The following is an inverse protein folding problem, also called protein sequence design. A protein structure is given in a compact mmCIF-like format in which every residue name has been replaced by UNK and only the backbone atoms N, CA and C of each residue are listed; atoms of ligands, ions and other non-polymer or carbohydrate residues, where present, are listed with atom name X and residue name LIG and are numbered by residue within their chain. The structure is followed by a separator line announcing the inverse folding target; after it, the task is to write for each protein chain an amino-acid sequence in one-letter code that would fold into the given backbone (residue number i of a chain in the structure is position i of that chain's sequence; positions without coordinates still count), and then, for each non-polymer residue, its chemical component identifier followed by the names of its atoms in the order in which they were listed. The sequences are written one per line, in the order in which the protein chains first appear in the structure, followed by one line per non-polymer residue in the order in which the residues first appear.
data_IF_522442403494
#
_entry.id   IF_522442403494
#
_cell.length_a   1.000
_cell.length_b   1.000
_cell.length_c   1.000
_cell.angle_alpha   90.00
_cell.angle_beta   90.00
_cell.angle_gamma   90.00
#
_symmetry.space_group_name_H-M   'P 1'
#
loop_
_entity.id
_entity.type
_entity.pdbx_description
1 polymer ?
#
# COMPACT_ATOMS: atom_id res chain seq x y z
N UNK A 1 -4.63 37.86 9.20
CA UNK A 1 -3.79 37.70 9.67
C UNK A 1 -4.17 36.62 9.98
N UNK A 2 -4.30 34.92 9.31
CA UNK A 2 -4.72 34.24 9.74
C UNK A 2 -3.52 33.17 10.64
N UNK A 3 -3.90 32.80 11.68
CA UNK A 3 -3.33 31.87 12.53
C UNK A 3 -3.01 30.44 11.88
N UNK A 4 -1.82 30.38 11.75
CA UNK A 4 -1.15 28.80 11.12
C UNK A 4 -2.02 27.77 11.81
N UNK A 5 -3.10 26.56 11.15
CA UNK A 5 -3.01 25.51 12.06
C UNK A 5 -2.21 24.57 11.78
N UNK A 6 -1.45 24.37 13.17
CA UNK A 6 -0.54 23.40 13.69
C UNK A 6 -1.05 21.95 13.32
N UNK A 7 -0.61 21.06 12.62
CA UNK A 7 -1.49 19.74 12.33
C UNK A 7 -0.50 18.81 13.21
N UNK A 8 -0.52 18.60 14.16
CA UNK A 8 -0.33 17.95 15.03
C UNK A 8 0.03 16.53 14.26
N UNK A 9 1.59 16.02 13.88
CA UNK A 9 1.47 14.98 13.06
C UNK A 9 1.10 13.59 14.43
N UNK A 10 -0.19 12.94 14.22
CA UNK A 10 -0.04 11.77 15.07
C UNK A 10 0.58 10.84 14.55
N UNK A 11 1.34 10.24 15.22
CA UNK A 11 2.57 9.06 15.45
C UNK A 11 0.90 7.69 15.31
N UNK A 12 0.78 6.90 14.26
CA UNK A 12 -0.04 6.44 13.83
C UNK A 12 0.78 5.02 15.27
N UNK A 13 0.10 4.71 15.88
CA UNK A 13 0.39 3.54 17.00
C UNK A 13 0.45 2.33 16.31
N UNK A 14 1.67 1.16 15.98
CA UNK A 14 1.87 0.00 15.27
C UNK A 14 0.67 -0.76 15.64
N UNK A 15 0.02 -1.46 14.62
CA UNK A 15 -0.91 -2.49 14.39
C UNK A 15 -0.39 -3.92 15.50
N UNK A 16 -0.94 -3.47 17.23
CA UNK A 16 -1.19 -4.51 17.90
C UNK A 16 -0.70 -6.22 17.15
N UNK A 17 0.22 -7.28 17.15
CA UNK A 17 -0.26 -8.46 16.43
C UNK A 17 -1.21 -8.85 17.00
N UNK A 18 -2.44 -9.58 16.42
CA UNK A 18 -3.65 -10.49 16.68
C UNK A 18 -3.17 -11.25 17.88
N UNK A 19 -4.43 -11.60 19.28
CA UNK A 19 -4.09 -12.78 20.20
C UNK A 19 -3.57 -13.85 19.69
N UNK A 20 -4.01 -14.33 18.36
CA UNK A 20 -3.51 -15.84 18.02
C UNK A 20 -2.16 -15.87 17.65
N UNK A 21 -2.07 -14.82 17.34
CA UNK A 21 -0.22 -14.88 17.10
C UNK A 21 0.88 -14.51 18.46
N UNK A 22 -0.10 -15.13 19.76
CA UNK A 22 1.43 -15.01 20.77
C UNK A 22 1.36 -16.15 20.99
N UNK A 23 2.66 -16.99 21.18
CA UNK A 23 3.22 -18.11 21.27
C UNK A 23 2.71 -19.17 21.87
N UNK A 24 2.03 -19.45 23.21
CA UNK A 24 0.67 -20.09 23.42
C UNK A 24 -0.26 -20.08 23.20
N UNK A 25 -0.81 -19.50 22.74
CA UNK A 25 -2.53 -19.44 22.28
C UNK A 25 -2.73 -20.22 20.71
N UNK A 26 -1.53 -19.70 20.08
CA UNK A 26 -1.32 -20.46 19.12
C UNK A 26 -1.22 -22.08 19.16
N UNK A 27 0.31 -22.72 19.63
CA UNK A 27 -0.24 -24.14 20.53
C UNK A 27 -1.31 -24.64 20.64
N UNK A 28 -2.39 -23.75 21.79
CA UNK A 28 -3.25 -24.60 22.33
C UNK A 28 -4.18 -24.58 21.30
N UNK A 29 -4.66 -23.86 20.20
CA UNK A 29 -5.65 -23.83 18.87
C UNK A 29 -4.76 -25.34 18.33
N UNK A 30 -3.96 -24.90 17.78
CA UNK A 30 -3.37 -26.44 17.01
C UNK A 30 -3.03 -27.84 17.85
N UNK A 31 -3.15 -27.70 19.22
CA UNK A 31 -3.10 -29.15 19.70
C UNK A 31 -4.77 -29.48 19.83
N UNK A 32 -5.50 -28.37 19.80
CA UNK A 32 -7.03 -28.53 20.20
C UNK A 32 -7.71 -28.74 18.19
N UNK A 33 -7.10 -28.61 17.67
CA UNK A 33 -7.66 -28.82 16.53
C UNK A 33 -7.10 -29.95 15.77
N UNK A 34 -5.53 -30.70 15.99
CA UNK A 34 -5.27 -31.92 15.98
C UNK A 34 -6.01 -32.78 16.59
N UNK A 35 -6.51 -32.65 17.99
CA UNK A 35 -7.02 -33.66 18.87
C UNK A 35 -8.50 -33.51 18.10
N UNK A 36 -8.95 -32.58 17.93
CA UNK A 36 -10.37 -32.98 17.12
C UNK A 36 -10.18 -33.55 15.71
N UNK A 37 -9.48 -33.34 14.89
CA UNK A 37 -9.13 -34.26 14.15
C UNK A 37 -9.18 -35.52 14.15
N UNK A 38 -8.21 -35.73 15.28
CA UNK A 38 -7.74 -37.49 15.51
C UNK A 38 -9.56 -37.85 15.89
N UNK A 39 -9.97 -37.16 16.86
CA UNK A 39 -11.55 -38.13 17.29
C UNK A 39 -12.49 -38.14 16.63
N UNK A 40 -12.35 -37.22 15.15
CA UNK A 40 -13.39 -36.77 13.97
C UNK A 40 -13.13 -38.11 13.01
N UNK A 41 -11.95 -38.41 12.86
CA UNK A 41 -11.43 -39.88 11.89
C UNK A 41 -11.36 -40.92 12.40
N UNK A 42 -10.85 -40.88 13.83
CA UNK A 42 -11.25 -42.11 14.51
C UNK A 42 -12.81 -42.58 14.47
N UNK A 43 -13.53 -41.68 14.78
CA UNK A 43 -15.23 -41.57 14.85
C UNK A 43 -15.43 -42.25 13.52
N UNK A 44 -15.28 -41.57 12.27
CA UNK A 44 -15.97 -42.03 11.66
C UNK A 44 -15.20 -42.72 10.83
N UNK A 45 -14.16 -43.82 11.21
CA UNK A 45 -13.56 -45.39 10.88
C UNK A 45 -13.89 -46.15 11.85
N UNK A 46 -14.54 -45.74 13.24
CA UNK A 46 -14.80 -46.78 14.06
C UNK A 46 -15.80 -47.93 13.52
N UNK A 47 -17.38 -47.51 12.44
CA UNK A 47 -18.14 -47.90 11.86
C UNK A 47 -17.54 -49.16 11.02
N UNK A 48 -16.29 -49.14 10.50
CA UNK A 48 -15.52 -50.09 9.26
C UNK A 48 -15.01 -50.78 9.76
N UNK A 49 -14.58 -52.19 8.68
CA UNK A 49 -14.03 -53.08 9.10
C UNK A 49 -12.73 -53.26 8.85
N UNK A 50 -12.13 -51.90 9.56
CA UNK A 50 -10.66 -51.95 9.65
C UNK A 50 -10.61 -52.09 11.04
N UNK A 51 -9.20 -53.36 10.54
CA UNK A 51 -8.48 -53.77 12.10
C UNK A 51 -7.46 -52.66 12.93
N UNK A 52 -7.51 -51.33 12.91
CA UNK A 52 -6.88 -50.34 13.17
C UNK A 52 -6.89 -48.70 12.92
N UNK A 53 -7.93 -48.33 13.12
CA UNK A 53 -8.87 -47.51 12.94
C UNK A 53 -8.02 -46.03 13.70
N UNK A 54 -7.26 -46.31 14.76
CA UNK A 54 -6.39 -45.31 15.40
C UNK A 54 -4.86 -45.14 14.78
N UNK A 55 -4.50 -46.12 13.98
CA UNK A 55 -3.83 -45.96 13.17
C UNK A 55 -3.38 -44.30 12.33
N UNK A 56 -4.38 -45.26 11.40
CA UNK A 56 -5.18 -43.85 10.28
C UNK A 56 -5.42 -42.71 10.82
N UNK A 57 -6.05 -42.45 12.16
CA UNK A 57 -6.42 -40.99 12.88
C UNK A 57 -5.54 -40.35 13.14
N UNK A 58 -3.96 -41.58 13.71
CA UNK A 58 -2.98 -41.06 14.24
C UNK A 58 -1.91 -40.23 13.37
N UNK A 59 -1.68 -41.09 12.02
CA UNK A 59 -1.49 -40.30 11.15
C UNK A 59 -1.94 -39.03 10.23
N UNK A 60 -3.24 -38.37 10.01
CA UNK A 60 -3.81 -37.81 10.09
C UNK A 60 -3.80 -36.58 10.75
N UNK A 61 -3.58 -36.95 11.95
CA UNK A 61 -3.51 -35.68 13.55
C UNK A 61 -2.25 -35.40 12.83
N UNK A 62 -1.26 -36.44 12.27
CA UNK A 62 0.08 -36.15 12.29
C UNK A 62 0.64 -34.62 11.18
N UNK A 63 -0.32 -35.12 10.28
CA UNK A 63 -0.15 -34.41 9.09
C UNK A 63 -1.20 -32.76 9.29
N UNK A 64 -1.77 -32.86 10.27
CA UNK A 64 -2.45 -31.40 10.34
C UNK A 64 -1.39 -30.86 11.24
N UNK A 65 -0.89 -31.57 12.18
CA UNK A 65 0.14 -30.60 13.02
C UNK A 65 1.53 -29.77 12.19
N UNK A 66 1.86 -31.38 11.59
CA UNK A 66 2.81 -30.76 10.80
C UNK A 66 2.56 -29.29 9.81
N UNK A 67 1.33 -29.16 9.20
CA UNK A 67 1.00 -27.84 8.68
C UNK A 67 0.86 -27.00 8.63
N UNK A 68 0.19 -27.26 10.40
CA UNK A 68 -0.33 -25.98 11.25
C UNK A 68 1.43 -25.48 11.88
N UNK A 69 2.21 -26.01 12.05
CA UNK A 69 3.77 -25.52 11.72
C UNK A 69 4.46 -24.59 11.15
N UNK A 70 4.31 -25.50 9.71
CA UNK A 70 4.88 -25.05 8.58
C UNK A 70 4.17 -23.65 8.36
N UNK A 71 2.59 -23.40 8.61
CA UNK A 71 1.74 -22.85 7.76
C UNK A 71 2.40 -21.35 9.21
N UNK A 72 2.65 -21.73 10.21
CA UNK A 72 3.13 -20.31 11.43
C UNK A 72 4.54 -20.00 10.84
N UNK A 73 5.78 -21.01 10.36
CA UNK A 73 6.93 -20.81 10.03
C UNK A 73 6.44 -19.33 8.86
N UNK A 74 5.84 -19.85 8.01
CA UNK A 74 5.53 -18.94 6.60
C UNK A 74 4.85 -17.75 7.12
N UNK A 75 3.74 -17.40 8.16
CA UNK A 75 3.63 -16.10 8.73
C UNK A 75 4.72 -15.58 9.12
N UNK A 76 5.12 -16.09 10.19
CA UNK A 76 6.06 -15.51 10.65
C UNK A 76 7.55 -14.92 10.07
N UNK A 77 7.59 -15.59 8.63
CA UNK A 77 8.93 -15.01 7.84
C UNK A 77 8.47 -13.73 7.09
N UNK A 78 7.50 -13.31 6.91
CA UNK A 78 6.82 -12.50 6.16
C UNK A 78 6.65 -11.38 7.11
N UNK A 79 6.31 -11.49 8.61
CA UNK A 79 6.41 -10.74 9.81
C UNK A 79 7.67 -10.54 10.57
N UNK A 80 8.20 -11.57 10.56
CA UNK A 80 9.66 -11.33 11.31
C UNK A 80 10.71 -10.11 10.01
N UNK A 81 10.36 -10.52 8.35
CA UNK A 81 10.97 -9.40 7.93
C UNK A 81 10.21 -8.08 8.19
N UNK A 82 9.40 -8.18 8.14
CA UNK A 82 8.76 -6.23 8.02
C UNK A 82 8.77 -5.87 9.39
N UNK A 83 8.87 -6.93 10.30
CA UNK A 83 9.61 -5.98 12.21
C UNK A 83 10.73 -5.88 11.81
N UNK A 84 11.84 -6.60 11.57
CA UNK A 84 12.83 -6.26 11.83
C UNK A 84 13.43 -4.96 11.14
N UNK A 85 13.17 -5.18 9.67
CA UNK A 85 13.25 -3.54 8.71
C UNK A 85 12.65 -2.58 9.39
N UNK A 86 11.53 -2.46 10.05
CA UNK A 86 11.05 -1.74 10.66
C UNK A 86 11.69 -1.00 11.86
N UNK A 87 11.98 -1.82 12.46
CA UNK A 87 13.02 -1.65 13.85
C UNK A 87 14.23 -1.32 14.04
N UNK A 88 14.65 -2.17 12.13
CA UNK A 88 16.35 -1.58 12.10
C UNK A 88 16.14 0.02 11.35
N UNK A 89 15.23 0.36 10.48
CA UNK A 89 14.93 1.93 10.35
C UNK A 89 14.41 3.33 11.65
N UNK A 90 13.73 2.09 12.79
CA UNK A 90 13.80 3.15 13.63
C UNK A 90 14.77 3.30 14.90
N UNK A 91 15.92 2.35 14.80
CA UNK A 91 17.13 2.70 15.28
C UNK A 91 17.66 3.57 14.80
N UNK A 92 17.83 3.88 12.98
CA UNK A 92 18.87 4.74 11.86
C UNK A 92 17.95 5.95 12.29
N UNK A 93 16.85 6.36 12.27
CA UNK A 93 15.80 7.38 12.72
C UNK A 93 16.24 7.92 13.92
N UNK A 94 16.65 6.95 14.78
CA UNK A 94 17.01 7.43 16.52
C UNK A 94 18.32 7.86 16.70
N UNK A 95 19.02 7.68 15.95
CA UNK A 95 20.22 7.93 15.50
C UNK A 95 20.31 9.40 15.15
N UNK A 96 19.64 10.24 13.83
CA UNK A 96 19.48 11.08 13.32
C UNK A 96 18.64 11.80 13.77
N UNK A 97 17.89 11.81 14.72
CA UNK A 97 16.80 13.09 15.72
C UNK A 97 17.60 13.98 16.26
N UNK A 98 18.98 13.70 16.46
CA UNK A 98 19.92 14.71 17.65
C UNK A 98 20.41 15.69 16.55
N UNK A 99 21.02 15.69 15.40
CA UNK A 99 21.23 16.32 14.19
C UNK A 99 20.72 17.62 13.79
N UNK A 100 19.36 17.70 13.64
CA UNK A 100 18.61 18.67 13.43
C UNK A 100 18.19 19.59 14.44
N UNK A 101 18.01 18.88 16.26
CA UNK A 101 17.46 20.37 16.95
C UNK A 101 18.82 20.82 17.50
N UNK A 102 20.21 20.50 16.69
CA UNK A 102 20.85 21.09 17.42
C UNK A 102 21.90 22.32 16.37
N UNK A 103 20.67 22.29 15.14
CA UNK A 103 20.80 23.26 14.15
C UNK A 103 20.07 24.71 13.98
N UNK A 104 19.15 25.08 15.14
CA UNK A 104 18.77 26.19 15.09
C UNK A 104 19.63 27.27 15.49
N UNK A 105 21.05 27.69 15.14
CA UNK A 105 21.57 29.03 15.43
C UNK A 105 22.68 28.74 15.05
N UNK A 106 23.73 28.07 14.20
CA UNK A 106 25.01 28.25 13.65
C UNK A 106 24.57 28.01 11.92
N UNK A 107 25.48 28.76 11.12
CA UNK A 107 25.52 29.44 9.77
C UNK A 107 25.87 28.04 9.57
N UNK A 108 25.25 27.55 8.35
CA UNK A 108 26.12 26.38 7.43
C UNK A 108 27.55 26.42 6.74
N UNK A 109 28.69 25.89 7.40
CA UNK A 109 29.66 26.34 7.31
C UNK A 109 30.11 25.35 6.26
N UNK A 110 31.46 25.96 5.25
CA UNK A 110 31.63 25.07 4.06
C UNK A 110 31.73 23.12 4.04
N UNK A 111 32.70 23.45 5.14
CA UNK A 111 32.93 21.54 6.18
C UNK A 111 31.27 20.95 5.95
N UNK A 112 30.55 21.64 6.80
CA UNK A 112 29.33 21.28 7.17
C UNK A 112 28.13 20.81 6.23
N UNK A 113 28.31 21.26 5.06
CA UNK A 113 27.72 21.61 3.96
C UNK A 113 28.65 20.29 2.61
N UNK A 114 29.63 20.62 3.39
CA UNK A 114 30.15 19.55 1.89
C UNK A 114 29.98 17.39 2.68
N UNK A 115 30.15 17.77 4.13
CA UNK A 115 29.73 16.75 4.63
C UNK A 115 28.27 15.78 5.00
N UNK A 116 26.85 17.10 4.86
CA UNK A 116 25.83 16.70 4.40
C UNK A 116 25.24 16.33 3.31
N UNK A 117 25.69 16.86 2.21
CA UNK A 117 26.40 16.13 0.45
C UNK A 117 26.96 15.08 0.58
N UNK A 118 28.04 15.08 0.95
CA UNK A 118 28.50 13.37 0.92
C UNK A 118 28.00 12.39 2.02
N UNK A 119 27.03 12.57 2.72
CA UNK A 119 26.18 11.72 3.25
C UNK A 119 24.97 11.61 2.57
N UNK A 120 24.53 12.24 2.01
CA UNK A 120 23.09 11.86 1.07
C UNK A 120 23.50 11.19 0.01
N UNK A 121 25.03 11.87 -0.82
CA UNK A 121 25.09 10.79 -2.15
C UNK A 121 25.55 9.42 -1.22
N UNK A 122 26.11 9.09 -0.16
CA UNK A 122 26.61 7.89 0.12
C UNK A 122 25.00 6.89 0.57
N UNK A 123 24.20 7.40 0.68
CA UNK A 123 22.67 6.76 1.23
C UNK A 123 21.94 6.63 -0.10
N UNK A 124 22.26 7.75 -0.98
CA UNK A 124 21.68 7.63 -2.73
C UNK A 124 21.96 6.36 -2.98
N UNK A 125 23.48 6.21 -3.27
CA UNK A 125 24.03 5.03 -3.69
C UNK A 125 23.79 3.58 -3.04
N UNK A 126 23.57 3.69 -1.66
CA UNK A 126 23.29 2.33 -1.02
C UNK A 126 21.75 2.22 -1.06
N UNK A 127 20.29 3.06 -1.24
CA UNK A 127 19.25 3.06 -1.56
C UNK A 127 19.32 2.55 -3.32
N UNK A 128 19.94 3.12 -4.24
CA UNK A 128 20.20 2.55 -5.65
C UNK A 128 20.34 1.03 -5.75
N UNK A 129 21.19 0.46 -5.24
CA UNK A 129 21.86 -0.72 -4.75
C UNK A 129 20.74 -1.48 -4.03
N UNK A 130 19.93 -1.47 -3.40
CA UNK A 130 18.79 -1.93 -2.65
C UNK A 130 17.42 -1.74 -3.06
N UNK A 131 17.55 -1.49 -4.72
CA UNK A 131 16.53 -0.49 -5.85
C UNK A 131 15.07 -0.98 -5.72
N UNK A 132 15.08 -1.99 -4.98
CA UNK A 132 13.45 -2.49 -4.49
C UNK A 132 12.92 -1.84 -3.60
N UNK A 133 13.55 -1.73 -2.46
CA UNK A 133 13.40 -0.96 -1.13
C UNK A 133 12.86 0.56 -1.53
N UNK A 134 11.88 0.79 -1.72
CA UNK A 134 10.80 2.08 -1.02
C UNK A 134 11.02 2.63 -0.46
N UNK A 135 11.16 2.08 0.98
CA UNK A 135 11.22 3.28 2.08
C UNK A 135 12.91 3.64 2.34
N UNK A 136 14.30 2.92 0.98
CA UNK A 136 15.29 3.35 1.54
C UNK A 136 15.09 4.61 0.50
N UNK A 137 14.45 4.87 -0.55
CA UNK A 137 14.31 5.97 -1.27
C UNK A 137 13.63 6.99 -0.92
N UNK A 138 12.76 6.84 0.00
CA UNK A 138 11.86 7.60 0.60
C UNK A 138 12.67 8.67 1.11
N UNK A 139 13.33 7.96 2.61
CA UNK A 139 14.58 8.16 3.31
C UNK A 139 15.80 9.57 2.70
N UNK A 140 16.10 9.14 1.28
CA UNK A 140 17.21 9.99 1.05
C UNK A 140 16.26 11.41 0.09
N UNK A 141 15.27 10.97 -0.47
CA UNK A 141 14.73 11.92 -0.61
C UNK A 141 14.37 13.39 0.87
N UNK A 142 13.75 12.50 1.63
CA UNK A 142 13.47 13.03 2.91
C UNK A 142 14.51 14.10 3.28
N UNK A 143 15.63 13.53 3.09
CA UNK A 143 17.11 13.89 3.65
C UNK A 143 17.55 15.09 2.36
N UNK A 144 17.11 15.06 1.24
CA UNK A 144 17.14 16.25 0.12
C UNK A 144 16.23 17.44 0.65
N UNK A 145 15.28 16.75 1.32
CA UNK A 145 14.21 18.08 1.46
C UNK A 145 14.65 18.94 2.59
N UNK A 146 15.50 18.26 3.70
CA UNK A 146 16.28 18.95 4.95
C UNK A 146 17.06 19.50 4.43
N UNK A 147 17.97 19.15 3.84
CA UNK A 147 19.08 20.13 3.46
C UNK A 147 18.69 21.18 2.66
N UNK A 148 17.66 21.16 1.42
CA UNK A 148 17.22 21.83 0.89
C UNK A 148 16.25 22.99 1.33
N UNK A 149 16.01 22.64 2.73
CA UNK A 149 15.43 23.48 3.74
C UNK A 149 16.14 24.33 4.44
N UNK A 150 17.59 24.24 4.86
CA UNK A 150 18.11 24.61 5.48
C UNK A 150 18.99 25.91 4.30
N UNK A 151 19.39 24.89 2.75
CA UNK A 151 19.83 26.20 2.23
C UNK A 151 19.51 27.15 1.51
N UNK A 152 17.84 27.19 1.28
CA UNK A 152 16.87 27.74 1.12
C UNK A 152 16.28 28.65 1.94
N UNK A 153 16.65 28.51 3.94
CA UNK A 153 17.16 29.66 4.81
C UNK A 153 18.27 30.44 4.69
N UNK A 154 19.44 29.72 4.54
CA UNK A 154 21.03 30.80 4.37
C UNK A 154 21.02 31.49 3.12
N UNK A 155 20.54 30.58 1.27
CA UNK A 155 20.96 31.61 0.49
C UNK A 155 20.28 33.24 0.29
N UNK A 156 19.71 33.48 0.69
CA UNK A 156 19.07 34.68 0.81
C UNK A 156 20.38 36.38 1.75
N UNK A 157 20.76 35.00 2.99
CA UNK A 157 21.56 36.26 4.07
C UNK A 157 23.04 36.24 3.52
N UNK A 158 22.96 35.33 2.35
CA UNK A 158 24.81 35.31 1.74
C UNK A 158 25.27 36.47 0.40
N UNK A 159 25.53 37.35 1.33
CA UNK A 159 26.09 38.49 0.13
C UNK A 159 27.12 37.91 -1.13
N UNK A 160 26.99 39.18 -2.15
CA UNK A 160 27.37 38.93 -3.42
C UNK A 160 28.73 38.53 -3.10
N UNK A 161 30.05 37.63 -3.53
CA UNK A 161 31.15 37.22 -3.34
C UNK A 161 31.74 36.53 -2.49
N UNK A 162 30.59 35.91 -1.63
CA UNK A 162 30.97 35.13 -0.37
C UNK A 162 31.20 33.66 -0.70
N UNK A 163 32.78 33.30 -0.21
CA UNK A 163 33.20 31.83 -1.08
C UNK A 163 31.73 30.94 -1.08
N UNK A 164 30.95 31.09 -0.29
CA UNK A 164 29.84 30.29 0.51
C UNK A 164 28.86 29.87 -0.49
N UNK A 165 28.86 31.33 -1.49
CA UNK A 165 27.50 30.98 -2.54
C UNK A 165 27.96 29.96 -3.61
N UNK A 166 28.64 29.98 -4.39
CA UNK A 166 28.98 28.51 -5.35
C UNK A 166 28.49 26.85 -4.59
N UNK A 167 28.94 26.79 -3.71
CA UNK A 167 28.96 25.59 -2.71
C UNK A 167 27.87 25.22 -3.04
N UNK A 168 26.81 26.08 -2.10
CA UNK A 168 25.54 26.19 -1.61
C UNK A 168 24.37 25.96 -2.76
N UNK A 169 24.61 26.63 -3.71
CA UNK A 169 24.07 26.90 -5.16
C UNK A 169 24.41 25.26 -5.94
N UNK A 170 25.62 24.94 -5.90
CA UNK A 170 26.13 23.40 -6.63
C UNK A 170 25.21 22.35 -5.59
N UNK A 171 25.38 22.66 -4.55
CA UNK A 171 24.56 21.50 -3.81
C UNK A 171 23.23 21.60 -3.37
N UNK A 172 22.31 22.78 -4.04
CA UNK A 172 20.97 22.72 -4.39
C UNK A 172 20.47 22.27 -5.26
N UNK A 173 21.33 22.44 -6.07
CA UNK A 173 21.17 22.02 -7.55
C UNK A 173 21.09 20.36 -7.53
N UNK A 174 22.20 19.93 -6.71
CA UNK A 174 22.42 18.43 -6.67
C UNK A 174 21.54 17.60 -5.63
N UNK A 175 20.62 18.44 -4.62
CA UNK A 175 20.19 17.66 -3.85
C UNK A 175 18.42 18.11 -4.57
N UNK A 176 18.45 18.46 -5.75
CA UNK A 176 16.90 18.86 -5.94
C UNK A 176 16.87 17.80 -7.12
N UNK A 177 18.44 17.22 -7.82
CA UNK A 177 18.40 16.17 -8.72
C UNK A 177 18.03 14.56 -8.05
N UNK A 178 18.79 14.79 -6.97
CA UNK A 178 18.40 13.33 -6.41
C UNK A 178 17.40 13.61 -5.72
N UNK A 179 16.64 14.27 -4.91
CA UNK A 179 15.55 14.65 -4.10
C UNK A 179 14.61 14.37 -5.42
N UNK A 180 14.57 14.53 -6.57
CA UNK A 180 13.63 14.30 -7.96
C UNK A 180 13.47 12.80 -8.54
N UNK A 181 14.97 12.43 -8.24
CA UNK A 181 15.07 10.75 -8.48
C UNK A 181 14.71 9.79 -7.57
N UNK A 182 14.46 10.24 -6.83
CA UNK A 182 14.13 8.90 -5.34
C UNK A 182 13.00 9.10 -5.00
N UNK A 183 12.40 10.61 -4.82
CA UNK A 183 10.87 10.69 -4.82
C UNK A 183 10.05 9.68 -6.29
N UNK A 184 10.50 9.90 -7.50
CA UNK A 184 9.51 8.84 -8.32
C UNK A 184 9.86 7.90 -8.22
N UNK A 185 11.25 7.44 -8.23
CA UNK A 185 11.67 5.82 -7.68
C UNK A 185 10.80 5.21 -6.54
N UNK A 186 10.61 6.21 -5.52
CA UNK A 186 9.67 5.62 -4.54
C UNK A 186 8.35 5.12 -4.61
N UNK A 187 7.84 6.43 -5.68
CA UNK A 187 6.36 6.11 -5.90
C UNK A 187 6.18 5.33 -6.86
N UNK A 188 7.04 4.62 -7.84
CA UNK A 188 6.48 3.85 -8.51
C UNK A 188 6.95 2.29 -8.18
N UNK A 189 7.55 2.29 -7.09
CA UNK A 189 7.90 0.82 -6.25
C UNK A 189 6.47 0.90 -5.56
N UNK A 190 6.05 1.70 -4.59
CA UNK A 190 5.33 2.10 -3.73
C UNK A 190 3.69 1.68 -4.51
N UNK A 191 3.63 2.77 -5.48
CA UNK A 191 2.61 1.97 -5.78
C UNK A 191 2.27 0.80 -6.58
N UNK A 192 3.47 0.09 -7.54
CA UNK A 192 3.56 -0.84 -8.10
C UNK A 192 3.48 -2.24 -6.82
N UNK A 193 3.68 -2.22 -5.81
CA UNK A 193 3.53 -2.94 -4.78
C UNK A 193 2.48 -2.87 -4.67
N UNK A 194 1.49 -2.03 -4.26
CA UNK A 194 0.44 -1.59 -4.21
C UNK A 194 -0.38 -2.23 -4.99
N UNK A 195 -0.55 -2.31 -6.11
CA UNK A 195 -1.08 -2.72 -7.09
C UNK A 195 -1.08 -4.09 -7.42
N UNK A 196 0.21 -4.37 -7.04
CA UNK A 196 0.38 -6.08 -7.10
C UNK A 196 -0.76 -6.46 -5.57
N UNK A 197 -0.60 -5.74 -4.29
CA UNK A 197 -1.35 -6.73 -3.32
C UNK A 197 -3.52 -6.29 -3.67
N UNK A 198 -3.23 -5.12 -4.34
CA UNK A 198 -4.72 -4.92 -4.65
C UNK A 198 -5.23 -5.82 -5.75
N UNK A 199 -4.34 -6.59 -6.92
CA UNK A 199 -4.48 -7.68 -7.84
C UNK A 199 -5.01 -9.20 -7.24
N UNK A 200 -4.52 -9.74 -5.68
CA UNK A 200 -4.45 -10.69 -5.11
C UNK A 200 -5.66 -10.61 -4.24
N UNK A 201 -6.51 -9.25 -3.96
CA UNK A 201 -7.18 -9.49 -3.34
C UNK A 201 -8.62 -10.16 -4.13
N UNK A 202 -9.57 -10.57 -3.44
CA UNK A 202 -10.48 -11.37 -3.82
C UNK A 202 -12.50 -10.02 -3.94
N UNK A 203 -12.02 -9.56 -2.47
CA UNK A 203 -13.17 -8.51 -2.14
C UNK A 203 -12.83 -7.36 -2.85
N UNK A 204 -13.70 -6.86 -3.56
CA UNK A 204 -13.87 -5.38 -3.95
C UNK A 204 -13.53 -4.55 -3.18
N UNK A 205 -13.79 -4.22 -1.59
CA UNK A 205 -13.92 -3.37 -0.59
C UNK A 205 -12.82 -3.55 -0.43
N UNK A 206 -12.11 -4.22 -0.36
CA UNK A 206 -9.98 -4.57 0.09
C UNK A 206 -9.38 -4.81 -1.36
N UNK A 207 -10.03 -4.50 -2.29
CA UNK A 207 -8.83 -3.54 -3.44
C UNK A 207 -9.16 -2.23 -3.23
N UNK A 208 -10.82 -1.90 -3.53
CA UNK A 208 -10.12 -0.58 -3.13
C UNK A 208 -9.78 0.51 -2.13
N UNK A 209 -9.86 -0.57 -1.14
CA UNK A 209 -8.81 0.32 -0.04
C UNK A 209 -7.34 0.71 -0.31
N UNK A 210 -6.84 -0.59 -0.93
CA UNK A 210 -5.31 -0.79 -1.56
C UNK A 210 -4.72 0.56 -2.63
N UNK A 211 -6.21 0.49 -3.60
CA UNK A 211 -5.97 1.33 -4.68
C UNK A 211 -5.97 3.01 -3.80
N UNK A 212 -6.87 3.26 -3.24
CA UNK A 212 -7.00 3.88 -2.43
C UNK A 212 -5.46 4.83 -1.73
N UNK A 213 -4.67 3.80 -1.39
CA UNK A 213 -3.44 4.00 -0.73
C UNK A 213 -2.60 4.10 -1.69
N UNK A 214 -2.48 3.59 -3.05
CA UNK A 214 -1.53 3.84 -4.15
C UNK A 214 -1.87 5.08 -4.87
N UNK A 215 -3.11 5.60 -4.84
CA UNK A 215 -3.75 6.80 -5.09
C UNK A 215 -2.77 7.72 -4.20
N UNK A 216 -3.17 7.88 -2.80
CA UNK A 216 -2.23 8.52 -2.03
C UNK A 216 -0.59 9.13 -2.09
N UNK A 217 -0.29 7.91 -2.68
CA UNK A 217 1.38 7.84 -2.59
C UNK A 217 1.58 8.68 -3.70
N UNK A 218 1.14 8.57 -4.78
CA UNK A 218 0.91 9.34 -6.38
C UNK A 218 0.82 11.06 -6.33
N UNK A 219 -0.08 11.11 -5.45
CA UNK A 219 -0.47 12.48 -4.70
C UNK A 219 0.11 13.29 -3.86
N UNK A 220 0.97 12.38 -3.16
CA UNK A 220 2.25 13.14 -2.37
C UNK A 220 3.21 13.34 -3.44
N UNK A 221 3.41 12.58 -4.72
CA UNK A 221 4.63 12.80 -5.32
C UNK A 221 4.36 14.27 -6.10
N UNK A 222 2.96 13.66 -6.90
CA UNK A 222 2.37 15.15 -7.90
C UNK A 222 2.37 16.43 -7.25
N UNK A 223 2.29 16.72 -5.70
CA UNK A 223 2.16 18.00 -5.29
C UNK A 223 3.21 18.61 -4.95
N UNK A 224 4.45 17.23 -5.74
CA UNK A 224 5.76 18.07 -5.57
C UNK A 224 5.99 18.31 -7.32
N UNK A 225 6.14 17.37 -7.97
CA UNK A 225 6.04 17.00 -9.24
C UNK A 225 4.55 17.43 -10.35
N UNK A 226 4.01 18.44 -10.10
CA UNK A 226 2.80 18.08 -10.31
C UNK A 226 2.84 18.25 -11.99
N UNK A 227 4.14 18.19 -13.03
CA UNK A 227 3.44 18.17 -13.96
C UNK A 227 4.74 17.26 -14.72
N UNK A 228 5.03 15.60 -13.91
CA UNK A 228 5.96 15.00 -14.50
C UNK A 228 4.99 13.97 -15.03
N UNK A 229 4.70 13.04 -16.08
CA UNK A 229 4.23 12.73 -17.12
C UNK A 229 4.16 11.57 -16.70
N UNK A 230 4.92 10.34 -16.37
CA UNK A 230 5.09 9.61 -16.07
C UNK A 230 4.30 9.35 -13.91
N UNK A 231 3.85 10.14 -13.47
CA UNK A 231 3.42 9.95 -12.28
C UNK A 231 1.67 10.70 -12.79
N UNK A 232 1.17 11.18 -13.37
CA UNK A 232 0.07 11.80 -13.93
C UNK A 232 -0.44 10.74 -14.93
N UNK A 233 0.42 9.85 -15.81
CA UNK A 233 0.40 8.68 -16.55
C UNK A 233 -0.10 7.44 -15.37
N UNK A 234 0.49 7.47 -14.43
CA UNK A 234 0.56 6.44 -13.26
C UNK A 234 -1.19 6.33 -12.51
N UNK A 235 -1.04 7.79 -12.07
CA UNK A 235 -2.48 8.54 -11.55
C UNK A 235 -3.60 8.11 -12.17
N UNK A 236 -3.54 8.12 -13.42
CA UNK A 236 -4.74 7.96 -14.38
C UNK A 236 -5.22 6.60 -14.43
N UNK A 237 -4.44 5.89 -14.08
CA UNK A 237 -4.21 4.00 -14.58
C UNK A 237 -4.75 3.86 -13.10
N UNK A 238 -4.32 3.91 -12.01
CA UNK A 238 -4.90 3.43 -10.59
C UNK A 238 -6.39 4.29 -10.61
N UNK A 239 -6.07 5.20 -11.11
CA UNK A 239 -8.16 5.91 -11.06
C UNK A 239 -9.21 4.85 -11.88
N UNK A 240 -8.63 4.61 -12.96
CA UNK A 240 -9.11 4.08 -14.23
C UNK A 240 -9.04 2.38 -13.51
N UNK A 241 -8.71 1.80 -12.80
CA UNK A 241 -8.97 0.59 -12.38
C UNK A 241 -9.63 0.40 -10.90
N UNK A 242 -9.59 1.82 -10.00
CA UNK A 242 -10.48 1.72 -8.82
C UNK A 242 -12.11 1.99 -9.50
N UNK A 243 -12.08 2.48 -10.72
CA UNK A 243 -13.13 2.45 -11.05
C UNK A 243 -14.07 1.49 -11.73
N UNK A 244 -13.36 0.41 -13.11
CA UNK A 244 -13.61 -0.36 -12.82
C UNK A 244 -14.16 -1.68 -12.06
N UNK A 245 -13.32 -1.44 -10.47
CA UNK A 245 -13.29 -2.30 -9.14
C UNK A 245 -15.29 -1.91 -8.79
N UNK A 246 -15.67 -0.60 -8.75
CA UNK A 246 -16.73 0.00 -8.30
C UNK A 246 -17.42 -0.41 -9.01
N UNK A 247 -17.36 -0.47 -10.36
CA UNK A 247 -18.51 -0.43 -11.40
C UNK A 247 -18.56 -1.74 -11.42
N UNK A 248 -17.81 -2.82 -11.49
CA UNK A 248 -17.86 -4.51 -11.36
C UNK A 248 -19.14 -4.62 -10.22
N UNK A 249 -18.95 -3.82 -8.67
CA UNK A 249 -19.22 -3.92 -7.63
C UNK A 249 -20.67 -4.00 -7.13
N UNK A 250 -20.76 -2.64 -8.35
CA UNK A 250 -21.94 -1.93 -8.99
C UNK A 250 -23.08 -2.76 -9.53
N UNK A 251 -22.46 -3.28 -10.37
CA UNK A 251 -22.92 -4.23 -11.53
C UNK A 251 -23.67 -5.63 -10.67
N UNK A 252 -22.66 -6.40 -10.14
CA UNK A 252 -22.59 -7.18 -9.23
C UNK A 252 -23.72 -7.33 -8.44
N UNK A 253 -23.99 -6.33 -7.60
CA UNK A 253 -25.05 -6.04 -6.96
C UNK A 253 -26.52 -5.84 -7.45
N UNK A 254 -26.41 -5.33 -8.98
CA UNK A 254 -27.42 -5.04 -9.65
C UNK A 254 -28.14 -6.45 -9.94
N UNK A 255 -27.29 -7.08 -10.72
CA UNK A 255 -27.42 -8.81 -10.90
C UNK A 255 -27.97 -9.25 -10.12
N UNK A 256 -27.86 -8.92 -9.03
CA UNK A 256 -28.28 -9.98 -7.37
C UNK A 256 -29.87 -9.33 -7.32
N UNK A 257 -29.87 -8.17 -7.25
CA UNK A 257 -31.19 -7.72 -6.84
C UNK A 257 -32.17 -8.10 -7.83
N UNK A 258 -31.97 -8.27 -9.18
CA UNK A 258 -32.44 -8.51 -10.44
C UNK A 258 -32.52 -10.04 -10.56
N UNK A 259 -32.07 -11.04 -9.76
CA UNK A 259 -32.31 -12.38 -9.72
C UNK A 259 -33.16 -12.63 -8.55
N UNK A 260 -33.38 -11.43 -7.54
CA UNK A 260 -33.95 -11.70 -6.33
C UNK A 260 -35.73 -10.94 -6.71
N UNK A 261 -35.52 -10.61 -8.02
CA UNK A 261 -36.79 -10.19 -8.46
C UNK A 261 -36.87 -8.32 -8.14
N UNK A 262 -36.15 -7.82 -7.32
CA UNK A 262 -36.13 -6.03 -7.14
C UNK A 262 -35.66 -5.29 -8.46
N UNK A 263 -36.67 -5.10 -9.13
CA UNK A 263 -36.18 -4.90 -10.20
C UNK A 263 -36.15 -3.26 -10.26
N UNK A 264 -36.64 -2.64 -9.19
CA UNK A 264 -36.34 -1.12 -9.16
C UNK A 264 -34.87 -0.68 -8.73
N UNK A 265 -34.27 -1.56 -7.66
CA UNK A 265 -33.26 -1.16 -7.20
C UNK A 265 -32.37 -1.94 -7.96
N UNK A 266 -32.38 -2.53 -8.74
CA UNK A 266 -31.23 -3.07 -10.03
C UNK A 266 -31.11 -2.21 -11.06
N UNK A 267 -32.33 -1.48 -11.38
CA UNK A 267 -31.92 -0.16 -12.41
C UNK A 267 -31.65 0.60 -11.89
N UNK A 268 -31.59 1.05 -10.62
CA UNK A 268 -31.03 2.52 -9.99
C UNK A 268 -29.50 1.79 -9.98
N UNK A 269 -29.34 0.73 -9.47
CA UNK A 269 -27.49 0.06 -9.43
C UNK A 269 -27.12 -0.20 -10.52
N UNK A 270 -27.89 -0.06 -11.69
CA UNK A 270 -27.17 -0.34 -13.28
C UNK A 270 -26.82 1.06 -13.99
N UNK A 271 -27.78 2.24 -13.28
CA UNK A 271 -28.26 3.91 -13.99
C UNK A 271 -26.75 4.12 -13.27
N UNK A 272 -26.26 4.32 -11.68
CA UNK A 272 -25.22 4.57 -11.11
C UNK A 272 -23.84 3.90 -11.72
N UNK A 273 -23.97 2.61 -12.17
CA UNK A 273 -22.75 2.17 -13.12
C UNK A 273 -22.39 3.07 -14.28
N UNK A 274 -23.63 3.31 -14.65
CA UNK A 274 -23.67 4.30 -16.33
C UNK A 274 -22.75 5.42 -15.81
N UNK A 275 -23.45 5.88 -15.07
CA UNK A 275 -23.04 7.32 -13.73
C UNK A 275 -21.57 7.47 -13.82
N UNK A 276 -21.23 6.47 -13.14
CA UNK A 276 -19.10 6.37 -12.50
C UNK A 276 -18.72 6.12 -13.71
N UNK A 277 -19.16 5.57 -14.96
CA UNK A 277 -18.54 4.91 -16.25
C UNK A 277 -18.46 6.54 -16.76
N UNK A 278 -19.39 7.31 -17.07
CA UNK A 278 -19.33 8.33 -17.60
C UNK A 278 -18.32 9.67 -17.01
N UNK A 279 -18.29 9.92 -15.47
CA UNK A 279 -17.37 10.47 -15.21
C UNK A 279 -16.31 10.65 -15.38
N UNK A 280 -15.33 9.48 -16.28
CA UNK A 280 -13.97 8.80 -16.42
C UNK A 280 -13.65 9.24 -17.85
N UNK A 281 -14.86 9.77 -18.91
CA UNK A 281 -14.17 9.72 -19.96
C UNK A 281 -12.51 10.51 -20.54
N UNK A 282 -11.90 10.10 -21.18
CA UNK A 282 -12.27 8.91 -22.41
C UNK A 282 -11.75 8.01 -21.36
N UNK A 283 -12.75 6.74 -21.62
CA UNK A 283 -12.14 5.06 -20.98
C UNK A 283 -12.02 4.13 -22.07
N UNK A 284 -11.24 3.33 -22.07
CA UNK A 284 -11.30 2.60 -22.44
C UNK A 284 -11.84 1.25 -23.23
N UNK A 285 -11.91 0.53 -23.91
CA UNK A 285 -12.47 -0.72 -24.47
C UNK A 285 -13.09 -1.67 -23.67
N UNK A 286 -12.48 -1.77 -22.77
CA UNK A 286 -13.41 -2.60 -22.09
C UNK A 286 -14.03 -2.06 -21.38
N UNK A 287 -14.39 -0.73 -20.64
CA UNK A 287 -15.02 0.02 -20.54
C UNK A 287 -16.83 0.07 -21.32
N UNK A 288 -16.19 0.33 -22.71
CA UNK A 288 -17.16 0.54 -24.03
C UNK A 288 -18.29 -1.19 -23.21
N UNK A 289 -17.15 -2.31 -23.70
CA UNK A 289 -18.22 -3.24 -23.59
C UNK A 289 -19.19 -3.61 -22.10
N UNK A 290 -18.51 -2.88 -21.14
CA UNK A 290 -19.59 -2.90 -19.81
C UNK A 290 -20.68 -1.74 -19.89
N UNK A 291 -20.03 -0.98 -20.62
CA UNK A 291 -21.61 -0.01 -21.04
C UNK A 291 -22.56 -0.38 -21.99
N UNK A 292 -22.06 -1.36 -22.99
CA UNK A 292 -23.30 -2.22 -23.78
C UNK A 292 -23.54 -3.36 -23.15
N UNK A 293 -23.22 -4.14 -22.21
CA UNK A 293 -24.13 -4.86 -21.25
C UNK A 293 -24.68 -3.94 -20.46
N UNK A 294 -24.56 -3.25 -19.58
CA UNK A 294 -25.19 -3.00 -18.70
C UNK A 294 -26.82 -2.29 -19.26
N UNK A 295 -26.97 -1.30 -20.43
CA UNK A 295 -27.48 -1.04 -20.85
C UNK A 295 -28.41 -1.72 -21.63
N UNK A 296 -27.88 -2.85 -22.28
CA UNK A 296 -28.76 -4.52 -22.55
C UNK A 296 -29.66 -4.41 -21.11
N UNK A 297 -29.04 -5.16 -20.07
CA UNK A 297 -29.92 -5.53 -18.96
C UNK A 297 -31.02 -4.35 -18.29
N UNK A 298 -30.44 -3.78 -18.77
CA UNK A 298 -31.53 -2.19 -18.09
C UNK A 298 -32.92 -2.79 -19.45
N UNK A 299 -32.39 -2.56 -20.61
CA UNK A 299 -33.63 -2.92 -21.95
C UNK A 299 -34.38 -4.30 -21.29
N UNK A 300 -33.43 -5.02 -20.93
CA UNK A 300 -34.44 -6.37 -20.35
C UNK A 300 -35.25 -6.41 -19.29
N UNK A 301 -34.51 -5.63 -18.57
CA UNK A 301 -35.39 -5.94 -17.22
C UNK A 301 -36.80 -4.73 -17.25
N UNK A 302 -36.51 -3.91 -17.74
CA UNK A 302 -37.73 -2.96 -17.78
C UNK A 302 -38.49 -3.78 -18.41
N UNK A 303 -38.80 -4.32 -19.56
CA UNK A 303 -39.27 -5.65 -20.47
C UNK A 303 -39.94 -6.50 -19.10
N UNK A 304 -39.22 -7.03 -18.48
CA UNK A 304 -39.66 -7.96 -17.18
C UNK A 304 -40.89 -7.09 -16.55
N UNK A 305 -40.28 -6.08 -15.64
CA UNK A 305 -41.05 -5.72 -15.23
C UNK A 305 -42.54 -4.77 -15.71
N UNK A 306 -42.52 -4.57 -16.64
CA UNK A 306 -43.75 -4.14 -17.96
C UNK A 306 -44.53 -5.64 -18.27
N UNK A 307 -43.76 -6.70 -18.38
CA UNK A 307 -44.63 -8.08 -18.44
C UNK A 307 -45.49 -8.51 -17.16
N UNK A 308 -44.98 -7.88 -16.00
CA UNK A 308 -45.52 -8.66 -14.62
C UNK A 308 -45.34 -10.08 -14.22
N UNK A 309 -44.02 -10.34 -14.82
CA UNK A 309 -42.69 -11.65 -14.78
C UNK A 309 -41.78 -11.17 -13.57
#
# INVERSE_FOLDING_TARGET
MPRGLQTKRTVRPYPRPPFWLLAPNFYVLAAAATAATFFLVWGALQDGLDEAPWIKAGVSASVVLAAAVILRELIFRDLRERIETARQLERNLRAVAPVAKRQRSTKLSLKQNAILLHQIRQKSDAAKVLGRLSAAHREVFDLCEEYLRVVHRELPGIGVGSPRLVPLQKGKTAAQGLGRFHLLKWAEIETQTLMGRAAERQNAADKLTILEEASAVLDTALARFPSEAALIESSDAVREVMTTVRVAEIVESAARASFDGEWEYALEQYRDALFAIDRQRPFGNEMKHAVEHIEAEIERITILKESGK
#
